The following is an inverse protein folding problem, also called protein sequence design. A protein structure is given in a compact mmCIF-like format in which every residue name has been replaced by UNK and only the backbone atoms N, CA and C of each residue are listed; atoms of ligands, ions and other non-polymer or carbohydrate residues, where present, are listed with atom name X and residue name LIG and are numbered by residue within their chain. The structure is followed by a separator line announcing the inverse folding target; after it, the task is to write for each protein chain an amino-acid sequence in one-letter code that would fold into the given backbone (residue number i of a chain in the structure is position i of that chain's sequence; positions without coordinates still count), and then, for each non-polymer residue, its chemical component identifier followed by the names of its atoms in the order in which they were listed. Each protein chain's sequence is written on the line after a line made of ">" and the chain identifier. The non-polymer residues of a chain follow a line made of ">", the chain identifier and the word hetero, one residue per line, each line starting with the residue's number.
data_IF_017846770820
#
_entry.id   IF_017846770820
#
_cell.length_a   1.000
_cell.length_b   1.000
_cell.length_c   1.000
_cell.angle_alpha   90.00
_cell.angle_beta   90.00
_cell.angle_gamma   90.00
#
_symmetry.space_group_name_H-M   'P 1'
#
loop_
_entity.id
_entity.type
_entity.pdbx_description
1 polymer ?
#
# COMPACT_ATOMS: atom_id res chain seq x y z
N UNK A 1 12.33 4.64 -3.46
CA UNK A 1 12.12 4.49 -4.67
C UNK A 1 12.23 2.31 -5.61
N UNK A 2 12.45 1.80 -4.33
CA UNK A 2 12.28 0.58 -4.98
C UNK A 2 10.67 0.36 -4.71
N UNK A 3 9.60 0.60 -4.14
CA UNK A 3 7.97 0.41 -4.68
C UNK A 3 7.70 0.37 -5.95
N UNK A 4 7.98 1.41 -6.82
CA UNK A 4 7.61 1.93 -7.83
C UNK A 4 8.22 1.30 -9.02
N UNK A 5 9.47 0.90 -8.59
CA UNK A 5 10.36 -0.10 -9.65
C UNK A 5 10.10 -1.17 -9.89
N UNK A 6 9.39 -1.83 -8.06
CA UNK A 6 9.10 -3.15 -8.13
C UNK A 6 7.35 -3.49 -8.82
N UNK A 7 6.87 -2.69 -8.31
CA UNK A 7 5.18 -2.20 -9.07
C UNK A 7 5.38 -2.23 -10.62
N UNK A 8 6.16 -1.90 -11.58
CA UNK A 8 6.23 -1.81 -12.81
C UNK A 8 6.49 -2.82 -13.10
N UNK A 9 7.85 -3.56 -12.16
CA UNK A 9 8.32 -4.43 -13.31
C UNK A 9 7.39 -5.69 -12.76
N UNK A 10 6.71 -5.71 -11.73
CA UNK A 10 5.75 -6.95 -11.61
C UNK A 10 4.40 -6.82 -12.41
N UNK A 11 4.02 -5.48 -12.68
CA UNK A 11 2.62 -5.27 -13.76
C UNK A 11 3.25 -5.47 -15.25
N UNK A 12 4.78 -5.63 -15.32
CA UNK A 12 5.07 -5.34 -17.10
C UNK A 12 5.37 -4.22 -17.27
N UNK A 13 5.28 -3.29 -16.94
CA UNK A 13 5.52 -2.22 -17.51
C UNK A 13 7.00 -1.58 -18.02
N UNK A 14 6.96 -1.22 -19.01
CA UNK A 14 8.31 -0.78 -19.56
C UNK A 14 9.04 0.82 -18.88
N UNK A 15 9.68 0.79 -17.69
CA UNK A 15 10.65 1.35 -16.86
C UNK A 15 10.37 3.30 -17.41
N UNK A 16 10.39 3.15 -18.58
CA UNK A 16 10.24 4.38 -19.40
C UNK A 16 9.06 5.01 -19.48
N UNK A 17 8.20 4.59 -19.44
CA UNK A 17 6.98 4.69 -19.40
C UNK A 17 5.86 4.96 -18.09
N UNK A 18 5.97 6.46 -17.90
CA UNK A 18 5.00 6.43 -16.73
C UNK A 18 3.54 6.17 -16.93
N UNK A 19 2.83 5.61 -15.24
CA UNK A 19 1.96 5.44 -15.72
C UNK A 19 0.83 6.07 -14.48
N UNK A 20 0.50 7.21 -14.36
CA UNK A 20 0.00 8.47 -13.93
C UNK A 20 -0.99 7.32 -12.69
N UNK A 21 -2.13 6.37 -13.41
CA UNK A 21 -3.02 5.50 -12.57
C UNK A 21 -2.35 5.05 -11.71
N UNK A 22 -1.40 4.05 -11.52
CA UNK A 22 -0.09 3.44 -10.87
C UNK A 22 0.37 4.30 -9.33
N UNK A 23 0.72 5.69 -10.21
CA UNK A 23 1.43 6.60 -9.42
C UNK A 23 0.33 7.12 -8.13
N UNK A 24 -0.75 7.32 -9.18
CA UNK A 24 -1.65 7.76 -7.99
C UNK A 24 -1.98 6.31 -6.83
N UNK A 25 -1.92 5.16 -7.08
CA UNK A 25 -2.45 4.04 -6.28
C UNK A 25 -1.53 3.67 -5.35
N UNK A 26 -0.28 3.89 -6.07
CA UNK A 26 0.97 3.92 -5.11
C UNK A 26 0.60 4.63 -3.73
N UNK A 27 0.62 6.15 -4.31
CA UNK A 27 0.49 7.11 -3.13
C UNK A 27 -0.45 7.43 -2.32
N UNK A 28 -1.37 6.91 -2.54
CA UNK A 28 -2.91 6.42 -1.69
C UNK A 28 -2.23 5.49 -0.78
N UNK A 29 -2.05 4.16 -1.48
CA UNK A 29 -2.11 3.24 -0.76
C UNK A 29 -0.72 3.37 0.47
N UNK A 30 0.51 4.33 0.03
CA UNK A 30 1.48 4.37 0.73
C UNK A 30 0.84 5.37 2.07
N UNK A 31 -0.08 6.37 1.70
CA UNK A 31 -0.58 7.22 2.68
C UNK A 31 -1.56 6.12 3.53
N UNK A 32 -2.17 5.37 2.99
CA UNK A 32 -2.91 4.48 4.09
C UNK A 32 -2.37 4.01 5.18
N UNK A 33 -1.27 3.13 4.39
CA UNK A 33 -0.14 2.50 5.39
C UNK A 33 0.12 3.25 6.30
N UNK A 34 0.86 4.48 6.25
CA UNK A 34 1.46 5.28 7.32
C UNK A 34 0.45 5.54 8.32
N UNK A 35 -0.92 5.86 7.59
CA UNK A 35 -1.78 6.00 8.75
C UNK A 35 -2.38 5.17 9.77
N UNK A 36 -2.38 3.66 9.09
CA UNK A 36 -2.43 2.68 10.11
C UNK A 36 -1.49 2.34 10.98
N UNK A 37 -0.02 2.57 10.68
CA UNK A 37 1.32 2.39 11.36
C UNK A 37 1.40 3.26 12.32
N UNK A 38 0.85 4.86 12.31
CA UNK A 38 0.52 6.10 12.98
C UNK A 38 2.15 6.67 12.35
N UNK A 39 3.11 6.62 11.66
CA UNK A 39 4.29 6.75 11.10
C UNK A 39 4.66 7.78 10.12
N UNK A 40 5.76 9.02 9.57
CA UNK A 40 5.44 9.34 9.01
C UNK A 40 6.49 8.85 7.49
N UNK A 41 6.94 8.13 7.82
CA UNK A 41 7.35 7.08 6.43
C UNK A 41 7.38 5.67 6.67
N UNK A 42 6.44 5.08 5.88
CA UNK A 42 6.42 3.67 5.44
C UNK A 42 7.97 2.58 6.20
N UNK A 43 8.19 1.80 6.48
CA UNK A 43 9.39 0.70 7.47
C UNK A 43 9.43 -0.09 6.14
N UNK A 44 11.06 0.01 5.54
CA UNK A 44 11.27 -1.04 4.86
C UNK A 44 10.96 -2.54 5.05
N UNK A 45 10.19 -2.78 6.49
CA UNK A 45 10.15 -3.99 6.45
C UNK A 45 8.93 -4.59 6.02
N UNK A 46 8.09 -3.30 5.81
CA UNK A 46 6.79 -3.01 5.38
C UNK A 46 6.50 -2.46 4.00
N UNK A 47 7.23 -1.95 3.12
CA UNK A 47 7.15 -1.77 1.58
C UNK A 47 6.47 -2.39 0.61
N UNK A 48 6.49 -4.70 1.02
CA UNK A 48 6.14 -5.01 0.11
C UNK A 48 4.34 -4.93 0.62
N UNK A 49 4.15 -4.65 1.64
CA UNK A 49 2.48 -4.50 1.75
C UNK A 49 2.21 -3.42 0.50
N UNK A 50 2.63 -2.34 0.55
CA UNK A 50 2.22 -1.27 -0.83
C UNK A 50 2.51 -1.83 -1.85
N UNK A 51 3.87 -2.20 -1.98
CA UNK A 51 3.63 -3.24 -3.28
C UNK A 51 2.81 -4.14 -3.81
N UNK A 52 2.12 -4.78 -3.29
CA UNK A 52 1.39 -6.23 -2.83
C UNK A 52 -0.43 -5.35 -3.34
N UNK A 53 -0.44 -4.48 -2.14
CA UNK A 53 -1.87 -4.09 -2.50
C UNK A 53 -1.86 -2.84 -3.93
N UNK A 54 -0.66 -2.27 -4.19
CA UNK A 54 -1.17 -1.21 -5.35
C UNK A 54 -1.05 -2.22 -6.70
N UNK A 55 -0.34 -3.37 -6.52
CA UNK A 55 -0.54 -4.42 -7.86
C UNK A 55 -2.01 -5.22 -8.15
N UNK A 56 -2.42 -5.58 -6.39
CA UNK A 56 -3.89 -5.68 -6.43
C UNK A 56 -5.04 -4.69 -6.86
N UNK A 57 -4.88 -3.56 -6.44
CA UNK A 57 -5.71 -2.54 -6.68
C UNK A 57 -5.60 -1.60 -8.46
N UNK A 58 -4.55 -1.93 -8.76
CA UNK A 58 -4.58 -1.62 -10.52
C UNK A 58 -5.12 -2.55 -11.16
N UNK A 59 -5.20 -4.15 -10.89
CA UNK A 59 -5.65 -4.91 -11.25
C UNK A 59 -6.97 -5.02 -11.42
N UNK A 60 -7.88 -4.95 -9.79
CA UNK A 60 -8.99 -4.35 -9.88
C UNK A 60 -9.23 -3.47 -10.93
N UNK A 61 -8.85 -2.19 -11.15
CA UNK A 61 -9.01 -0.87 -11.84
C UNK A 61 -9.19 -1.64 -13.15
N UNK A 62 -8.38 -2.31 -13.72
CA UNK A 62 -7.89 -2.68 -15.21
C UNK A 62 -9.08 -3.56 -15.41
N UNK A 63 -9.79 -4.65 -14.36
CA UNK A 63 -10.38 -5.86 -14.84
C UNK A 63 -11.98 -5.22 -14.34
N UNK A 64 -12.30 -4.02 -13.32
CA UNK A 64 -13.56 -3.58 -13.54
C UNK A 64 -13.66 -2.58 -15.19
N UNK A 65 -12.92 -2.50 -15.54
CA UNK A 65 -13.05 -1.11 -17.05
C UNK A 65 -13.63 -2.65 -18.00
N UNK A 66 -13.09 -3.82 -17.77
CA UNK A 66 -13.60 -4.70 -18.85
C UNK A 66 -15.01 -5.43 -18.86
N UNK A 67 -15.21 -5.35 -17.34
CA UNK A 67 -16.40 -5.69 -17.07
C UNK A 67 -17.85 -4.69 -16.22
N UNK A 68 -17.40 -3.78 -16.61
CA UNK A 68 -18.86 -2.74 -16.57
C UNK A 68 -18.71 -1.41 -17.30
N UNK A 69 -19.28 -1.16 -18.18
CA UNK A 69 -20.87 0.00 -17.46
C UNK A 69 -20.83 0.15 -16.48
N UNK A 70 -19.80 1.25 -16.50
CA UNK A 70 -19.61 2.13 -15.19
C UNK A 70 -20.87 2.92 -14.13
N UNK A 71 -21.52 2.47 -13.80
CA UNK A 71 -22.66 3.39 -12.88
C UNK A 71 -22.01 4.25 -12.76
N UNK A 72 -22.52 5.62 -12.63
CA UNK A 72 -21.98 7.02 -11.79
C UNK A 72 -22.32 7.56 -10.63
N UNK A 73 -20.86 7.09 -10.23
CA UNK A 73 -20.63 8.14 -8.47
C UNK A 73 -20.29 7.33 -7.48
N UNK A 74 -19.49 6.04 -7.66
CA UNK A 74 -19.29 5.15 -6.26
C UNK A 74 -17.46 6.39 -6.43
N UNK A 75 -17.39 7.31 -5.47
CA UNK A 75 -16.14 7.50 -5.07
C UNK A 75 -15.11 6.47 -4.60
N UNK A 76 -13.94 6.23 -4.93
CA UNK A 76 -13.19 5.10 -4.78
C UNK A 76 -12.77 5.43 -3.39
N UNK A 77 -13.95 4.20 -2.60
CA UNK A 77 -13.71 4.53 -0.91
C UNK A 77 -12.81 2.69 -1.10
N UNK A 78 -11.49 3.95 -0.46
CA UNK A 78 -10.50 2.92 -0.48
C UNK A 78 -11.17 1.67 0.73
N UNK A 79 -11.37 0.59 0.53
CA UNK A 79 -12.21 -0.18 1.41
C UNK A 79 -11.26 -0.94 2.34
N UNK A 80 -11.57 -1.14 3.53
CA UNK A 80 -10.67 -1.80 4.60
C UNK A 80 -9.87 -2.97 4.37
N UNK A 81 -10.90 -3.55 3.28
CA UNK A 81 -10.16 -5.19 2.46
C UNK A 81 -9.13 -5.20 2.33
N UNK A 82 -8.16 -4.38 1.79
CA UNK A 82 -7.14 -4.47 0.78
C UNK A 82 -6.20 -4.78 1.74
N UNK A 83 -6.08 -4.41 2.93
CA UNK A 83 -4.74 -4.29 3.97
C UNK A 83 -5.11 -5.28 5.26
N UNK A 84 -6.31 -6.53 4.80
CA UNK A 84 -7.20 -7.32 5.89
C UNK A 84 -5.82 -8.09 5.84
N UNK A 85 -4.96 -8.80 4.89
CA UNK A 85 -4.03 -9.85 4.72
C UNK A 85 -3.09 -9.72 5.49
N UNK A 86 -2.55 -8.69 5.93
CA UNK A 86 -1.53 -7.55 6.29
C UNK A 86 -1.91 -7.28 7.92
N UNK A 87 -2.79 -7.33 8.07
CA UNK A 87 -3.12 -6.63 9.77
C UNK A 87 -2.44 -7.31 11.16
N UNK A 88 -2.05 -8.36 10.65
CA UNK A 88 -0.97 -9.62 11.99
C UNK A 88 0.92 -9.13 11.54
N UNK A 89 0.66 -8.44 10.18
CA UNK A 89 2.17 -7.97 10.11
C UNK A 89 2.19 -6.26 10.73
N UNK A 90 1.24 -5.79 10.26
CA UNK A 90 1.27 -4.07 10.45
C UNK A 90 0.69 -3.66 12.37
N UNK A 91 0.06 -4.80 13.03
CA UNK A 91 0.07 -5.34 14.36
C UNK A 91 0.98 -5.66 14.72
N UNK A 92 1.89 -6.12 14.84
CA UNK A 92 3.43 -6.92 14.66
C UNK A 92 4.42 -5.98 14.69
N UNK A 93 4.45 -5.20 13.91
CA UNK A 93 5.47 -4.36 14.03
C UNK A 93 5.00 -3.45 14.98
N UNK A 94 3.86 -2.58 15.06
CA UNK A 94 3.38 -1.81 15.62
C UNK A 94 3.78 -2.08 17.47
N UNK A 95 3.71 -3.02 17.94
CA UNK A 95 4.00 -4.25 19.33
C UNK A 95 5.41 -3.84 19.02
N UNK A 96 6.27 -4.17 18.42
CA UNK A 96 7.45 -4.29 18.16
C UNK A 96 8.30 -2.75 18.80
N UNK A 97 7.85 -1.58 17.80
CA UNK A 97 7.86 -0.21 18.16
C UNK A 97 7.61 0.35 19.25
N UNK A 98 6.55 -0.18 20.43
CA UNK A 98 6.03 0.09 21.61
C UNK A 98 6.77 -0.53 22.42
N UNK A 99 6.99 -1.69 22.37
CA UNK A 99 8.28 -2.31 22.95
C UNK A 99 9.68 -1.68 23.35
N UNK A 100 9.87 -1.13 22.73
CA UNK A 100 11.49 -0.60 22.14
C UNK A 100 11.44 0.74 23.04
N UNK A 101 10.08 1.48 23.16
CA UNK A 101 9.74 3.00 23.50
C UNK A 101 9.49 2.42 25.48
N UNK A 102 9.05 1.32 25.86
CA UNK A 102 9.20 1.06 27.46
C UNK A 102 10.14 0.70 27.65
N UNK A 103 11.86 1.07 27.35
CA UNK A 103 12.76 0.38 28.27
C UNK A 103 13.27 1.77 28.73
N UNK A 104 12.57 2.10 29.72
CA UNK A 104 13.78 3.76 30.79
C UNK A 104 14.66 2.52 31.11
N UNK A 105 15.89 3.30 30.89
CA UNK A 105 16.97 2.65 31.68
C UNK A 105 17.40 3.71 32.70
N UNK A 106 16.89 3.19 34.40
CA UNK A 106 17.57 3.80 34.92
C UNK A 106 18.53 3.58 35.47
N UNK A 107 19.76 4.65 35.46
CA UNK A 107 21.22 4.38 35.99
C UNK A 107 21.21 4.99 37.79
#
# INVERSE_FOLDING_TARGET
>A
MAIIDDVTALLGFPEEKPNKTLDVIIRLTTNRLKTLLDVEEVPTELEYIVTEVSIVRYNRIGSEGVTNHSVEGETMSFSDNDFKGYLNDIEAWKNKKNEVKGVVKFL
#
